data_IF_075847465696
#
_entry.id   IF_075847465696
#
_cell.length_a   1.000
_cell.length_b   1.000
_cell.length_c   1.000
_cell.angle_alpha   90.00
_cell.angle_beta   90.00
_cell.angle_gamma   90.00
#
_symmetry.space_group_name_H-M   'P 1'
#
loop_
_entity.id
_entity.type
_entity.pdbx_description
1 polymer ?
#
# COMPACT_ATOMS: atom_id res chain seq x y z
N UNK A 1 4.54 13.19 -13.15
CA UNK A 1 4.77 12.60 -14.77
C UNK A 1 6.38 12.45 -14.78
N UNK A 2 6.48 11.30 -15.12
CA UNK A 2 7.68 11.00 -15.59
C UNK A 2 8.44 11.89 -16.80
N UNK A 3 9.62 12.05 -16.68
CA UNK A 3 10.27 12.75 -18.24
C UNK A 3 9.90 11.85 -19.10
N UNK A 4 10.11 12.53 -20.40
CA UNK A 4 10.25 11.09 -21.78
C UNK A 4 11.78 10.38 -21.27
N UNK A 5 12.60 11.29 -21.34
CA UNK A 5 14.04 10.71 -21.09
C UNK A 5 14.44 9.76 -20.18
N UNK A 6 13.54 9.82 -18.92
CA UNK A 6 13.27 8.71 -18.23
C UNK A 6 12.88 7.75 -18.08
N UNK A 7 11.29 7.51 -19.02
CA UNK A 7 10.73 6.57 -19.31
C UNK A 7 11.66 5.82 -20.50
N UNK A 8 12.40 6.25 -21.45
CA UNK A 8 13.05 5.50 -22.39
C UNK A 8 14.44 4.93 -21.75
N UNK A 9 15.35 6.15 -20.48
CA UNK A 9 16.08 4.66 -19.69
C UNK A 9 15.95 3.69 -18.93
N UNK A 10 14.58 3.76 -18.42
CA UNK A 10 13.90 2.64 -18.25
C UNK A 10 13.58 1.05 -18.97
N UNK A 11 12.84 1.92 -20.00
CA UNK A 11 12.17 1.03 -20.86
C UNK A 11 13.79 -0.39 -21.49
N UNK A 12 14.89 0.68 -21.46
CA UNK A 12 16.49 0.07 -21.81
C UNK A 12 16.66 -0.87 -21.05
N UNK A 13 16.33 -0.21 -19.45
CA UNK A 13 17.13 -0.97 -18.31
C UNK A 13 16.10 -2.28 -18.61
N UNK A 14 14.67 -2.17 -18.37
CA UNK A 14 14.07 -3.56 -18.41
C UNK A 14 14.59 -4.52 -19.54
N UNK A 15 15.20 -4.25 -20.39
CA UNK A 15 15.20 -4.76 -21.86
C UNK A 15 16.71 -5.20 -21.24
N UNK A 16 17.94 -4.35 -20.84
CA UNK A 16 18.48 -5.49 -20.06
C UNK A 16 18.77 -6.30 -19.28
N UNK A 17 17.61 -6.02 -18.47
CA UNK A 17 16.78 -7.21 -17.24
C UNK A 17 16.35 -8.30 -17.72
N UNK A 18 15.94 -8.29 -18.67
CA UNK A 18 15.15 -9.25 -19.94
C UNK A 18 16.35 -10.25 -20.00
N UNK A 19 17.73 -9.99 -20.77
CA UNK A 19 18.56 -10.00 -20.95
C UNK A 19 19.53 -10.95 -19.32
N UNK A 20 18.67 -11.01 -18.84
CA UNK A 20 19.61 -11.50 -17.29
C UNK A 20 20.86 -10.67 -17.10
N UNK A 21 21.00 -9.37 -17.19
CA UNK A 21 22.21 -8.25 -17.03
C UNK A 21 22.18 -7.97 -15.49
N UNK A 22 22.95 -8.78 -14.85
CA UNK A 22 22.59 -7.99 -13.43
C UNK A 22 22.71 -6.54 -12.74
N UNK A 23 23.64 -5.88 -13.70
CA UNK A 23 24.07 -4.47 -13.42
C UNK A 23 22.60 -3.59 -13.68
N UNK A 24 21.95 -4.11 -14.75
CA UNK A 24 20.54 -3.19 -15.35
C UNK A 24 19.64 -3.89 -13.75
N UNK A 25 18.97 -5.15 -13.32
CA UNK A 25 18.60 -5.72 -12.28
C UNK A 25 18.95 -4.35 -10.70
N UNK A 26 20.20 -3.84 -10.71
CA UNK A 26 20.40 -2.74 -10.09
C UNK A 26 20.14 -1.68 -9.99
N UNK A 27 20.05 -1.17 -11.09
CA UNK A 27 19.61 0.06 -11.41
C UNK A 27 18.23 0.28 -11.42
N UNK A 28 17.67 -0.65 -11.90
CA UNK A 28 15.88 -0.54 -11.52
C UNK A 28 16.19 -0.77 -9.91
N UNK A 29 16.15 -1.49 -9.02
CA UNK A 29 16.29 -1.64 -7.90
C UNK A 29 16.36 -0.57 -7.01
N UNK A 30 17.34 0.16 -7.53
CA UNK A 30 17.98 1.58 -6.58
C UNK A 30 17.15 2.52 -7.22
N UNK A 31 16.54 2.35 -8.45
CA UNK A 31 15.77 3.77 -8.77
C UNK A 31 14.30 3.59 -8.36
N UNK A 32 13.49 2.33 -8.00
CA UNK A 32 12.25 2.19 -7.52
C UNK A 32 12.49 1.44 -6.42
N UNK A 33 13.65 1.75 -5.40
CA UNK A 33 13.71 1.48 -4.21
C UNK A 33 12.57 2.29 -2.91
N UNK A 34 13.16 3.63 -3.33
CA UNK A 34 11.94 4.33 -2.49
C UNK A 34 10.62 4.05 -2.25
N UNK A 35 9.98 4.48 -3.59
CA UNK A 35 9.03 4.42 -4.09
C UNK A 35 7.80 3.10 -3.48
N UNK A 36 8.65 1.91 -4.04
CA UNK A 36 8.18 0.64 -3.85
C UNK A 36 8.28 0.22 -2.69
N UNK A 37 9.57 0.38 -1.43
CA UNK A 37 9.39 0.91 0.06
C UNK A 37 8.38 1.49 0.71
N UNK A 38 8.01 2.30 0.06
CA UNK A 38 6.98 3.30 0.69
C UNK A 38 5.08 2.29 0.72
N UNK A 39 5.15 1.70 -0.70
CA UNK A 39 4.06 0.43 -0.64
C UNK A 39 4.17 0.13 0.10
N UNK A 40 5.02 -0.76 0.43
CA UNK A 40 5.04 -2.08 1.40
C UNK A 40 5.27 -1.66 2.73
N UNK A 41 5.61 -0.27 2.96
CA UNK A 41 5.14 0.30 4.35
C UNK A 41 3.89 0.42 4.75
N UNK A 42 2.89 0.56 3.75
CA UNK A 42 1.25 0.87 3.75
C UNK A 42 0.98 -0.50 4.37
N UNK A 43 1.55 -1.61 3.88
CA UNK A 43 0.80 -3.30 4.52
C UNK A 43 1.93 -3.34 5.46
N UNK A 44 2.95 -3.20 5.75
CA UNK A 44 3.94 -4.00 6.71
C UNK A 44 3.22 -3.46 7.75
N UNK A 45 3.48 -3.96 9.11
CA UNK A 45 4.13 -4.02 10.60
C UNK A 45 5.24 -3.02 10.74
N UNK A 46 5.60 -3.24 10.56
CA UNK A 46 7.40 -2.80 10.51
C UNK A 46 8.48 -2.29 9.76
N UNK A 47 9.31 -1.29 9.99
CA UNK A 47 9.77 -1.12 8.70
C UNK A 47 10.77 -2.76 7.99
N UNK A 48 11.05 -3.42 9.00
CA UNK A 48 11.76 -5.00 8.62
C UNK A 48 10.91 -5.83 7.56
N UNK A 49 9.78 -5.94 7.86
CA UNK A 49 8.44 -6.57 7.13
C UNK A 49 8.60 -5.67 6.04
N UNK A 50 8.51 -4.88 6.07
CA UNK A 50 8.42 -3.85 4.61
C UNK A 50 9.46 -4.33 3.71
N UNK A 51 11.01 -4.39 4.39
CA UNK A 51 12.16 -4.73 3.75
C UNK A 51 11.70 -5.98 2.66
N UNK A 52 11.22 -7.18 3.41
CA UNK A 52 10.87 -8.34 3.20
C UNK A 52 10.07 -8.55 1.94
N UNK A 53 9.23 -7.49 2.71
CA UNK A 53 7.96 -7.50 1.23
C UNK A 53 8.46 -6.77 0.46
N UNK A 54 9.05 -5.73 -0.01
CA UNK A 54 10.23 -5.18 -0.65
C UNK A 54 10.99 -6.12 -1.77
N UNK A 55 11.93 -6.97 -0.80
CA UNK A 55 12.79 -8.29 -1.63
C UNK A 55 11.84 -9.04 -2.15
N UNK A 56 10.94 -9.29 -1.74
CA UNK A 56 9.81 -10.68 -2.05
C UNK A 56 9.26 -9.92 -3.58
N UNK A 57 8.76 -8.65 -3.81
CA UNK A 57 8.06 -7.77 -4.71
C UNK A 57 8.93 -7.82 -5.85
N UNK A 58 10.17 -7.34 -5.50
CA UNK A 58 11.59 -7.51 -6.64
C UNK A 58 11.99 -8.35 -7.08
N UNK A 59 11.91 -9.97 -6.54
CA UNK A 59 12.17 -11.57 -6.89
C UNK A 59 10.88 -11.09 -8.06
N UNK A 60 9.77 -11.32 -7.60
CA UNK A 60 8.46 -11.58 -8.44
C UNK A 60 8.72 -10.26 -9.43
N UNK A 61 9.12 -9.20 -9.14
CA UNK A 61 9.18 -8.37 -10.48
C UNK A 61 10.24 -8.63 -11.45
N UNK A 62 11.45 -9.44 -11.24
CA UNK A 62 12.46 -9.93 -12.36
C UNK A 62 12.43 -10.71 -12.39
N UNK A 63 11.43 -11.82 -12.30
CA UNK A 63 10.80 -13.43 -12.89
C UNK A 63 9.25 -13.04 -13.54
N UNK A 64 8.99 -11.85 -13.22
CA UNK A 64 8.03 -11.81 -14.43
C UNK A 64 8.17 -10.53 -15.39
N UNK A 65 9.30 -10.12 -15.78
CA UNK A 65 9.38 -9.07 -16.47
C UNK A 65 9.48 -9.50 -17.74
N UNK A 66 9.16 -10.37 -18.41
CA UNK A 66 9.10 -10.96 -19.19
C UNK A 66 7.23 -10.55 -20.29
N UNK A 67 6.58 -10.84 -18.52
CA UNK A 67 5.28 -10.41 -19.01
C UNK A 67 4.33 -9.04 -18.82
N UNK A 68 5.81 -7.75 -18.66
CA UNK A 68 5.67 -6.77 -18.52
C UNK A 68 5.46 -6.38 -20.32
N UNK A 69 4.02 -6.00 -20.91
CA UNK A 69 3.72 -5.65 -22.03
C UNK A 69 4.36 -4.26 -22.19
N UNK A 70 5.22 -3.78 -23.14
CA UNK A 70 5.48 -2.02 -22.88
C UNK A 70 3.87 -1.46 -23.46
N UNK A 71 2.81 -1.22 -23.10
CA UNK A 71 1.83 -0.97 -23.45
C UNK A 71 1.38 0.57 -22.40
N UNK A 72 1.82 0.51 -21.28
CA UNK A 72 1.84 1.06 -20.01
C UNK A 72 2.80 1.50 -19.07
N UNK A 73 2.27 2.21 -18.12
CA UNK A 73 3.50 2.47 -17.09
C UNK A 73 4.18 2.01 -16.45
N UNK A 74 5.85 1.28 -16.72
CA UNK A 74 6.81 0.53 -16.42
C UNK A 74 5.98 0.31 -14.21
N UNK A 75 6.30 1.90 -13.77
CA UNK A 75 5.70 2.10 -12.20
C UNK A 75 4.66 1.49 -11.89
N UNK A 76 3.95 1.41 -12.39
CA UNK A 76 2.19 1.19 -12.26
C UNK A 76 1.95 -0.21 -12.40
N UNK A 77 2.65 -1.06 -13.62
CA UNK A 77 2.90 -2.62 -13.37
C UNK A 77 3.75 -3.07 -12.22
N UNK A 78 4.99 -2.58 -11.84
CA UNK A 78 5.90 -2.78 -10.64
C UNK A 78 4.79 -2.83 -9.65
N UNK A 79 4.34 -1.83 -9.29
CA UNK A 79 3.82 -1.76 -8.26
C UNK A 79 2.37 -2.45 -8.01
N UNK A 80 1.70 -2.67 -9.54
CA UNK A 80 1.01 -3.94 -8.72
C UNK A 80 1.50 -5.21 -8.36
N UNK A 81 2.69 -5.80 -9.10
CA UNK A 81 3.35 -6.80 -8.31
C UNK A 81 4.02 -6.75 -7.38
N UNK A 82 4.71 -5.51 -6.61
CA UNK A 82 4.52 -5.03 -5.60
C UNK A 82 3.72 -5.62 -4.31
N UNK A 83 2.61 -5.05 -4.36
CA UNK A 83 1.32 -5.01 -4.11
C UNK A 83 1.29 -6.53 -3.88
N UNK A 84 0.75 -7.43 -4.83
CA UNK A 84 0.08 -8.32 -4.97
C UNK A 84 1.21 -9.41 -3.81
N UNK A 85 2.39 -9.05 -4.10
CA UNK A 85 3.59 -9.83 -3.18
C UNK A 85 3.31 -9.15 -1.53
N UNK A 86 3.35 -8.24 -1.36
CA UNK A 86 3.25 -7.53 0.19
C UNK A 86 1.15 -8.48 0.42
N UNK A 87 0.76 -8.80 0.30
CA UNK A 87 -0.44 -9.38 0.40
C UNK A 87 -0.43 -10.73 0.18
N UNK A 88 0.61 -11.24 -0.63
CA UNK A 88 0.57 -12.56 -0.31
C UNK A 88 1.70 -12.75 0.99
N UNK A 89 2.91 -11.93 1.14
CA UNK A 89 3.43 -11.98 2.29
C UNK A 89 2.47 -12.36 3.81
N UNK A 90 1.29 -11.37 3.53
CA UNK A 90 0.33 -10.98 4.62
C UNK A 90 -0.46 -12.59 4.81
N UNK A 91 -0.87 -12.86 3.70
CA UNK A 91 -1.27 -14.09 3.82
C UNK A 91 -0.42 -15.00 4.26
N UNK A 92 0.56 -15.54 4.02
CA UNK A 92 1.33 -15.99 4.79
C UNK A 92 2.30 -16.42 6.31
N UNK A 93 2.05 -14.95 6.39
CA UNK A 93 2.95 -14.75 8.15
C UNK A 93 1.90 -14.02 8.77
N UNK A 94 0.82 -13.10 8.49
CA UNK A 94 0.10 -12.58 9.29
C UNK A 94 -1.31 -12.51 9.53
N UNK A 95 -2.43 -13.76 9.04
CA UNK A 95 -3.26 -14.06 8.77
C UNK A 95 -3.50 -15.53 9.83
N UNK A 96 -2.91 -15.62 10.22
CA UNK A 96 -2.45 -16.76 11.25
C UNK A 96 -2.86 -15.96 12.84
N UNK A 97 -3.53 -15.30 12.72
CA UNK A 97 -3.35 -14.18 14.48
C UNK A 97 -4.62 -13.08 14.24
N UNK A 98 -5.66 -13.46 13.30
CA UNK A 98 -6.96 -12.39 13.45
C UNK A 98 -8.33 -13.41 13.41
N UNK A 99 -8.74 -13.73 14.62
CA UNK A 99 -9.90 -13.46 15.07
C UNK A 99 -10.04 -12.40 15.92
N UNK A 100 -9.79 -11.26 15.39
CA UNK A 100 -9.91 -9.55 16.57
C UNK A 100 -11.61 -10.11 16.38
N UNK A 101 -12.18 -10.07 17.40
CA UNK A 101 -13.85 -9.36 17.85
C UNK A 101 -13.90 -8.18 17.25
N UNK A 102 -15.01 -8.56 16.24
CA UNK A 102 -15.84 -7.54 15.85
C UNK A 102 -16.30 -5.99 17.08
N UNK A 103 -15.30 -5.41 17.22
CA UNK A 103 -15.37 -4.29 18.00
C UNK A 103 -16.40 -3.19 17.44
N UNK A 104 -17.44 -3.03 18.18
CA UNK A 104 -18.87 -2.39 17.37
C UNK A 104 -18.61 -0.67 17.76
N UNK A 105 -17.69 -0.58 17.00
CA UNK A 105 -17.39 1.16 16.56
C UNK A 105 -18.22 1.94 16.60
N UNK A 106 -19.65 2.33 17.47
CA UNK A 106 -20.68 2.78 17.29
C UNK A 106 -19.74 4.39 16.62
N UNK A 107 -20.91 4.83 15.36
CA UNK A 107 -20.44 5.90 14.53
C UNK A 107 -21.20 7.31 15.78
N UNK A 108 -20.16 7.69 16.39
CA UNK A 108 -20.58 8.98 17.22
C UNK A 108 -19.89 10.16 16.02
N UNK A 109 -20.85 10.95 15.81
CA UNK A 109 -20.25 12.31 15.29
C UNK A 109 -19.27 12.98 16.03
N UNK A 110 -18.12 12.59 15.31
CA UNK A 110 -17.22 13.65 16.04
C UNK A 110 -17.54 15.62 15.71
N UNK A 111 -17.98 16.32 16.80
CA UNK A 111 -18.33 17.60 16.22
C UNK A 111 -16.75 18.68 16.58
N UNK A 112 -16.37 20.02 15.42
CA UNK A 112 -15.68 20.88 15.97
C UNK A 112 -14.31 21.20 15.35
N UNK A 113 -13.47 20.10 14.80
CA UNK A 113 -12.89 20.41 13.78
C UNK A 113 -12.65 19.77 12.68
N UNK A 114 -11.88 20.85 11.65
CA UNK A 114 -11.75 20.53 10.53
C UNK A 114 -11.12 19.72 9.63
N UNK A 115 -11.63 18.32 9.57
CA UNK A 115 -10.92 17.28 8.80
C UNK A 115 -9.85 17.24 8.01
N UNK A 116 -10.45 18.23 7.36
CA UNK A 116 -9.95 18.28 5.83
C UNK A 116 -8.45 19.64 6.29
N UNK A 117 -8.88 20.15 7.06
CA UNK A 117 -7.61 21.27 7.05
C UNK A 117 -6.51 20.27 8.19
N UNK A 118 -7.03 19.68 8.69
CA UNK A 118 -6.30 18.61 9.81
C UNK A 118 -5.25 17.70 9.00
N UNK A 119 -5.93 17.06 8.25
CA UNK A 119 -5.37 16.25 7.45
C UNK A 119 -4.05 17.15 5.82
N UNK A 120 -4.19 17.80 5.83
CA UNK A 120 -3.80 18.82 4.93
C UNK A 120 -2.61 19.61 5.63
N UNK A 121 -1.83 19.38 6.88
CA UNK A 121 -1.16 19.93 7.62
C UNK A 121 -0.42 18.40 7.80
N UNK A 122 -0.96 17.48 7.87
CA UNK A 122 0.02 16.38 8.31
C UNK A 122 1.30 16.09 6.73
N UNK A 123 2.04 15.41 7.29
CA UNK A 123 3.18 15.21 6.49
C UNK A 123 2.69 13.41 5.88
N UNK A 124 3.42 12.93 4.77
CA UNK A 124 3.13 11.82 4.39
C UNK A 124 3.52 10.54 5.29
N UNK A 125 4.50 10.50 6.33
CA UNK A 125 4.80 10.11 7.36
C UNK A 125 4.00 9.56 8.30
N UNK A 126 3.47 11.19 8.83
CA UNK A 126 2.21 10.62 10.08
C UNK A 126 0.87 9.96 9.38
N UNK A 127 1.26 10.31 8.23
CA UNK A 127 -0.06 9.47 7.51
C UNK A 127 0.10 7.84 7.55
N UNK A 128 1.48 7.45 6.98
CA UNK A 128 1.47 6.13 7.13
C UNK A 128 1.91 5.44 8.49
N UNK A 129 2.04 6.29 9.74
CA UNK A 129 2.03 6.04 10.76
C UNK A 129 0.46 5.70 11.29
N UNK A 130 -0.30 6.66 11.24
CA UNK A 130 -1.56 6.14 11.32
C UNK A 130 -2.12 5.33 10.78
N UNK A 131 -1.91 4.69 9.32
CA UNK A 131 -2.45 3.67 8.53
C UNK A 131 -1.46 2.22 8.93
N UNK A 132 -0.58 2.11 9.41
CA UNK A 132 0.02 1.25 10.15
C UNK A 132 -0.56 1.13 11.73
N UNK A 133 -1.48 1.61 12.35
CA UNK A 133 -2.02 1.45 13.66
C UNK A 133 -3.42 0.88 13.20
N UNK A 134 -4.19 0.71 11.94
CA UNK A 134 -5.28 0.35 11.76
C UNK A 134 -5.38 -1.47 11.65
N UNK A 135 -6.13 -2.30 12.17
CA UNK A 135 -5.96 -4.00 12.28
C UNK A 135 -5.54 -4.47 10.86
N UNK A 136 -4.83 -5.17 10.46
CA UNK A 136 -4.16 -5.77 9.37
C UNK A 136 -5.67 -5.89 8.25
N UNK A 137 -6.03 -6.56 8.20
CA UNK A 137 -7.26 -6.56 7.10
C UNK A 137 -7.92 -5.55 7.21
N UNK A 138 -8.57 -4.31 8.07
CA UNK A 138 -9.07 -3.44 7.82
C UNK A 138 -7.98 -2.27 6.57
N UNK A 139 -6.33 -2.18 7.49
CA UNK A 139 -5.70 -1.72 6.65
C UNK A 139 -5.30 -1.76 5.23
N UNK A 140 -5.29 -3.59 5.04
CA UNK A 140 -5.51 -4.27 3.52
C UNK A 140 -6.49 -3.51 2.88
N UNK A 141 -7.91 -3.48 2.85
CA UNK A 141 -8.95 -3.01 2.48
C UNK A 141 -8.59 -1.76 2.42
N UNK A 142 -8.37 -1.13 3.24
CA UNK A 142 -8.38 0.89 2.79
C UNK A 142 -7.15 1.01 2.09
N UNK A 143 -6.02 0.75 2.10
CA UNK A 143 -4.83 0.71 1.25
C UNK A 143 -5.12 0.10 -0.87
N UNK A 144 -6.14 -1.36 -0.97
CA UNK A 144 -6.67 -1.01 -2.19
C UNK A 144 -7.39 -0.62 -2.72
N UNK A 145 -8.56 -0.19 -1.67
CA UNK A 145 -9.06 0.95 -2.32
C UNK A 145 -8.74 1.98 -2.61
N UNK A 146 -7.98 2.53 -1.33
CA UNK A 146 -8.01 4.09 -1.37
C UNK A 146 -6.10 4.37 -2.08
N UNK A 147 -5.52 3.69 -2.12
CA UNK A 147 -3.86 3.76 -2.90
C UNK A 147 -4.27 3.08 -4.39
N UNK A 148 -4.23 1.22 -3.85
CA UNK A 148 -4.42 0.65 -5.49
C UNK A 148 -5.86 1.02 -6.22
N UNK A 149 -7.08 1.30 -5.69
CA UNK A 149 -8.17 2.05 -6.90
C UNK A 149 -8.80 0.47 -7.21
N UNK A 150 -8.86 -0.40 -6.54
CA UNK A 150 -9.41 -1.76 -6.43
C UNK A 150 -10.93 -1.43 -5.78
N UNK A 151 -12.30 -1.91 -6.74
CA UNK A 151 -13.32 -1.74 -6.21
C UNK A 151 -13.49 -3.27 -4.89
N UNK A 152 -14.94 -3.00 -4.35
CA UNK A 152 -14.71 -3.89 -3.14
C UNK A 152 -15.17 -5.46 -3.84
N UNK A 153 -15.65 -5.66 -5.20
CA UNK A 153 -15.73 -6.97 -5.97
C UNK A 153 -14.44 -7.14 -5.87
N UNK A 154 -13.61 -6.84 -6.54
CA UNK A 154 -12.09 -7.15 -6.43
C UNK A 154 -11.48 -7.38 -5.57
N UNK A 155 -11.32 -6.61 -4.77
CA UNK A 155 -10.78 -6.59 -3.17
C UNK A 155 -11.48 -7.82 -2.17
N UNK A 156 -13.04 -8.52 -2.23
CA UNK A 156 -13.69 -8.94 -1.63
C UNK A 156 -13.19 -10.25 -2.89
N UNK A 157 -13.04 -10.43 -4.11
CA UNK A 157 -12.05 -11.52 -4.73
C UNK A 157 -10.85 -11.99 -3.96
N UNK A 158 -10.02 -11.16 -4.00
CA UNK A 158 -8.68 -11.15 -3.72
C UNK A 158 -8.54 -11.30 -2.09
N UNK A 159 -9.38 -10.98 -1.57
CA UNK A 159 -9.26 -11.40 0.22
C UNK A 159 -9.85 -12.54 0.47
N UNK A 160 -10.71 -12.80 -0.41
CA UNK A 160 -11.55 -14.84 -0.16
C UNK A 160 -12.54 -13.94 1.04
N UNK A 161 -13.46 -12.63 1.33
CA UNK A 161 -14.20 -11.84 1.82
C UNK A 161 -15.66 -11.83 0.79
N UNK A 162 -16.55 -11.18 1.69
CA UNK A 162 -17.60 -10.40 0.59
C UNK A 162 -17.04 -8.73 0.36
N UNK A 163 -17.96 -8.41 -0.67
CA UNK A 163 -18.32 -6.86 -0.53
C UNK A 163 -18.46 -6.19 0.56
N UNK A 164 -19.66 -6.76 0.91
CA UNK A 164 -20.04 -6.04 2.00
C UNK A 164 -19.00 -5.87 3.27
N UNK A 165 -18.25 -7.20 3.32
CA UNK A 165 -17.02 -7.15 4.58
C UNK A 165 -16.22 -6.01 4.22
N UNK A 166 -16.20 -6.19 2.82
CA UNK A 166 -15.06 -5.13 2.37
C UNK A 166 -15.33 -3.41 2.35
N UNK A 167 -16.65 -3.11 1.66
CA UNK A 167 -16.91 -1.78 2.38
C UNK A 167 -16.67 -1.49 3.65
N UNK A 168 -17.40 -2.77 4.96
CA UNK A 168 -17.61 -2.54 6.58
C UNK A 168 -16.43 -2.31 6.71
N UNK A 169 -15.00 -2.92 6.62
CA UNK A 169 -13.58 -2.51 6.47
C UNK A 169 -13.14 -1.76 6.20
N UNK A 170 -13.27 -0.55 4.93
CA UNK A 170 -12.74 0.56 5.03
C UNK A 170 -14.17 1.92 5.43
N UNK A 171 -14.78 1.33 5.83
CA UNK A 171 -15.80 2.40 6.77
C UNK A 171 -15.55 2.61 8.44
N UNK A 172 -15.29 1.52 8.07
CA UNK A 172 -14.61 1.33 9.94
C UNK A 172 -13.30 1.95 9.88
N UNK A 173 -12.28 1.67 8.97
CA UNK A 173 -11.05 2.28 8.71
C UNK A 173 -10.85 3.78 8.67
N UNK A 174 -11.57 4.26 8.03
CA UNK A 174 -11.99 5.47 7.69
C UNK A 174 -11.98 6.16 9.20
N UNK A 175 -13.13 5.69 9.96
CA UNK A 175 -13.80 6.49 10.83
C UNK A 175 -12.79 6.33 12.08
N UNK A 176 -11.93 5.06 12.44
CA UNK A 176 -10.92 5.09 13.44
C UNK A 176 -9.60 6.31 12.93
N UNK A 177 -9.50 6.34 11.60
CA UNK A 177 -8.15 7.32 11.21
C UNK A 177 -9.01 9.07 11.28
N UNK A 178 -9.89 9.07 11.12
CA UNK A 178 -10.42 10.17 11.37
C UNK A 178 -11.03 10.64 12.81
N UNK A 179 -11.06 9.79 13.74
CA UNK A 179 -10.84 10.14 15.69
C UNK A 179 -9.33 9.85 15.91
N UNK A 180 -8.48 9.58 15.43
CA UNK A 180 -7.26 9.70 15.41
C UNK A 180 -6.63 11.14 15.18
N UNK A 181 -6.82 11.25 13.88
CA UNK A 181 -6.79 13.02 13.35
C UNK A 181 -7.19 13.86 14.20
N UNK A 182 -8.59 13.77 14.88
CA UNK A 182 -9.05 14.64 15.76
C UNK A 182 -7.89 14.77 16.79
N UNK A 183 -7.97 13.66 17.55
CA UNK A 183 -7.16 13.64 18.81
C UNK A 183 -6.26 14.53 18.68
N UNK A 184 -5.25 13.76 17.50
CA UNK A 184 -4.00 14.55 17.71
C UNK A 184 -3.78 16.13 17.12
N UNK A 185 -4.84 17.04 16.55
CA UNK A 185 -5.05 17.94 16.31
C UNK A 185 -5.87 18.71 17.79
N UNK A 186 -6.53 18.21 18.13
CA UNK A 186 -6.67 18.36 19.88
C UNK A 186 -5.61 18.42 20.43
N UNK A 187 -5.10 17.86 20.73
CA UNK A 187 -3.69 17.85 21.59
C UNK A 187 -2.90 18.72 21.43
N UNK A 188 -2.44 19.85 20.26
CA UNK A 188 -1.85 20.74 19.30
C UNK A 188 -2.06 22.18 19.63
N UNK A 189 -3.59 22.20 19.78
CA UNK A 189 -4.43 23.00 20.49
C UNK A 189 -4.41 23.65 21.90
N UNK A 190 -4.06 22.64 22.92
CA UNK A 190 -3.55 23.32 24.01
C UNK A 190 -2.23 22.94 24.15
#
# INVERSE_FOLDING_TARGET
MMSERENAKIARWVDECRQGRTRAQHKLFRHFYAPMFSVCMRYAGSPEEAEDMLNEGFLKVFSNLDKYEDTGSFIAWMRKVVTNAALDYRRKYAMKFETTELEQLANTPIAGVDYNQAVAQMSADELVALIQQLPPMMRTVFNLFIFEGYSHAEIAAQLDITESTSAWHLNTARNRLKKEIIKMNGELTK
#
